data_IF_633719410714
#
_entry.id   IF_633719410714
#
_cell.length_a   1.000
_cell.length_b   1.000
_cell.length_c   1.000
_cell.angle_alpha   90.00
_cell.angle_beta   90.00
_cell.angle_gamma   90.00
#
_symmetry.space_group_name_H-M   'P 1'
#
loop_
_entity.id
_entity.type
_entity.pdbx_description
1 polymer ?
#
# COMPACT_ATOMS: atom_id res chain seq x y z
N UNK A 1 -20.17 16.18 9.93
CA UNK A 1 -19.62 15.46 10.91
C UNK A 1 -19.13 14.27 9.98
N UNK A 2 -20.33 13.93 9.69
CA UNK A 2 -20.38 12.39 8.42
C UNK A 2 -19.93 12.50 7.63
N UNK A 3 -19.11 13.04 6.88
CA UNK A 3 -18.25 12.75 5.88
C UNK A 3 -16.65 12.40 6.19
N UNK A 4 -16.37 13.08 7.73
CA UNK A 4 -15.06 12.44 8.05
C UNK A 4 -14.87 11.27 8.39
N UNK A 5 -16.24 10.82 9.07
CA UNK A 5 -16.54 9.62 9.10
C UNK A 5 -16.50 8.12 8.05
N UNK A 6 -17.28 8.74 6.97
CA UNK A 6 -17.20 7.65 6.03
C UNK A 6 -15.65 7.52 5.41
N UNK A 7 -14.46 8.38 5.39
CA UNK A 7 -13.57 8.09 5.11
C UNK A 7 -12.49 7.40 5.75
N UNK A 8 -12.79 7.44 7.32
CA UNK A 8 -12.00 6.84 8.39
C UNK A 8 -12.68 5.08 8.30
N UNK A 9 -14.12 4.56 8.05
CA UNK A 9 -13.99 3.77 7.48
C UNK A 9 -13.88 3.53 6.28
N UNK A 10 -13.83 3.54 5.43
CA UNK A 10 -12.86 3.41 4.04
C UNK A 10 -11.58 2.96 4.33
N UNK A 11 -11.02 4.21 5.02
CA UNK A 11 -9.65 3.52 5.50
C UNK A 11 -9.21 2.42 5.95
N UNK A 12 -10.25 2.01 6.77
CA UNK A 12 -10.20 1.15 8.11
C UNK A 12 -10.54 -0.68 6.77
N UNK A 13 -11.88 -0.30 6.25
CA UNK A 13 -12.12 -1.56 5.31
C UNK A 13 -10.91 -1.76 4.34
N UNK A 14 -9.91 -0.72 3.79
CA UNK A 14 -8.89 -0.86 2.72
C UNK A 14 -7.77 -1.53 4.10
N UNK A 15 -7.31 -1.14 5.05
CA UNK A 15 -6.32 -1.72 5.96
C UNK A 15 -7.12 -3.16 6.59
N UNK A 16 -8.30 -3.39 6.63
CA UNK A 16 -8.34 -4.81 7.01
C UNK A 16 -8.23 -5.77 5.85
N UNK A 17 -8.53 -5.35 4.45
CA UNK A 17 -8.53 -5.86 3.68
C UNK A 17 -7.11 -6.71 3.35
N UNK A 18 -6.16 -5.46 3.79
CA UNK A 18 -4.45 -5.29 3.32
C UNK A 18 -4.80 -6.02 4.80
N UNK A 19 -4.93 -6.08 5.77
CA UNK A 19 -4.71 -7.51 6.92
C UNK A 19 -4.57 -8.99 6.68
N UNK A 20 -6.15 -9.10 5.67
CA UNK A 20 -6.33 -10.77 5.28
C UNK A 20 -5.40 -10.55 4.17
N UNK A 21 -4.76 -10.08 3.33
CA UNK A 21 -3.69 -10.42 2.35
C UNK A 21 -2.58 -10.79 3.00
N UNK A 22 -2.22 -9.84 4.04
CA UNK A 22 -0.84 -10.48 4.75
C UNK A 22 -1.01 -11.33 5.89
N UNK A 23 -2.52 -12.02 6.00
CA UNK A 23 -2.49 -13.66 6.46
C UNK A 23 -2.65 -14.19 5.56
N UNK A 24 -2.89 -14.23 4.32
CA UNK A 24 -2.87 -15.30 3.61
C UNK A 24 -1.26 -15.40 2.50
N UNK A 25 -0.47 -14.41 2.55
CA UNK A 25 0.54 -14.56 2.03
C UNK A 25 1.73 -15.20 3.34
N UNK A 26 1.63 -14.83 4.57
CA UNK A 26 2.26 -15.72 5.95
C UNK A 26 1.44 -16.88 5.95
N UNK A 27 0.32 -17.25 5.67
CA UNK A 27 0.41 -18.87 5.64
C UNK A 27 1.25 -19.26 4.60
N UNK A 28 1.00 -18.93 3.31
CA UNK A 28 1.70 -19.07 2.30
C UNK A 28 3.33 -19.76 2.54
N UNK A 29 4.22 -18.69 3.23
CA UNK A 29 5.27 -18.13 3.43
C UNK A 29 5.69 -19.95 4.42
N UNK A 30 4.94 -20.27 5.54
CA UNK A 30 4.61 -20.80 6.13
C UNK A 30 4.84 -21.55 6.08
N UNK A 31 3.73 -22.18 5.19
CA UNK A 31 3.91 -23.83 4.20
C UNK A 31 4.91 -23.31 3.54
N UNK A 32 5.80 -22.72 2.67
CA UNK A 32 6.96 -22.33 2.06
C UNK A 32 7.98 -23.73 2.85
N UNK A 33 8.30 -22.79 4.27
CA UNK A 33 9.07 -23.16 4.85
C UNK A 33 8.71 -24.33 6.21
N UNK A 34 7.83 -24.83 6.04
CA UNK A 34 7.41 -26.47 6.47
C UNK A 34 7.58 -27.54 5.75
N UNK A 35 7.21 -27.37 4.31
CA UNK A 35 6.84 -28.52 3.84
C UNK A 35 8.96 -28.53 2.43
N UNK A 36 9.22 -27.01 2.17
CA UNK A 36 10.39 -27.32 1.84
C UNK A 36 11.39 -26.68 2.25
N UNK A 37 12.54 -27.70 2.72
CA UNK A 37 13.94 -26.66 3.25
C UNK A 37 14.38 -25.60 2.21
N UNK A 38 15.08 -24.55 2.78
CA UNK A 38 15.42 -23.68 2.22
C UNK A 38 16.05 -23.48 0.64
N UNK A 39 16.08 -24.74 0.57
CA UNK A 39 17.52 -24.80 -0.82
C UNK A 39 16.71 -25.34 -1.93
N UNK A 40 15.91 -26.05 -1.87
CA UNK A 40 15.00 -26.74 -2.74
C UNK A 40 13.63 -26.03 -3.99
N UNK A 41 13.73 -24.41 -3.85
CA UNK A 41 12.57 -23.56 -4.74
C UNK A 41 13.46 -23.03 -5.87
N UNK A 42 13.17 -23.67 -7.02
CA UNK A 42 12.90 -22.50 -7.90
C UNK A 42 12.49 -21.19 -8.04
N UNK A 43 12.26 -20.68 -7.09
CA UNK A 43 11.00 -19.60 -6.74
C UNK A 43 11.35 -18.74 -5.84
N UNK A 44 12.77 -18.60 -5.86
CA UNK A 44 13.41 -18.25 -4.34
C UNK A 44 12.69 -16.71 -5.03
N UNK A 45 12.49 -15.64 -5.61
CA UNK A 45 12.56 -14.65 -5.89
C UNK A 45 10.90 -14.21 -5.51
N UNK A 46 10.10 -15.22 -5.76
CA UNK A 46 8.25 -15.14 -5.07
C UNK A 46 8.76 -14.76 -3.66
N UNK A 47 9.30 -16.14 -2.81
CA UNK A 47 9.32 -16.17 -1.40
C UNK A 47 10.14 -14.65 -1.16
N UNK A 48 10.96 -14.30 -1.40
CA UNK A 48 11.68 -13.06 -1.06
C UNK A 48 10.55 -11.92 -0.94
N UNK A 49 9.84 -11.60 -2.80
CA UNK A 49 8.81 -10.66 -2.13
C UNK A 49 7.85 -10.85 -1.51
N UNK A 50 7.51 -12.35 -0.98
CA UNK A 50 6.39 -12.05 -0.15
C UNK A 50 6.50 -11.76 1.59
N UNK A 51 8.30 -12.29 1.77
CA UNK A 51 8.87 -11.89 3.03
C UNK A 51 9.18 -10.34 2.97
N UNK A 52 9.34 -9.59 2.02
CA UNK A 52 9.71 -7.95 1.89
C UNK A 52 8.36 -7.48 1.96
N UNK A 53 7.04 -7.88 1.37
CA UNK A 53 5.21 -8.10 1.66
C UNK A 53 5.17 -7.93 3.32
N UNK A 54 5.44 -8.86 4.11
CA UNK A 54 5.43 -9.06 5.22
C UNK A 54 6.04 -8.01 6.21
N UNK A 55 7.34 -7.50 5.74
CA UNK A 55 8.04 -6.48 6.17
C UNK A 55 7.49 -5.44 5.96
N UNK A 56 6.37 -4.34 5.03
CA UNK A 56 5.95 -3.67 4.15
C UNK A 56 4.61 -3.79 5.05
N UNK A 57 4.51 -5.08 6.04
CA UNK A 57 3.06 -4.46 6.29
C UNK A 57 3.18 -3.80 7.33
N UNK A 58 4.08 -4.46 8.51
CA UNK A 58 4.69 -4.38 9.78
C UNK A 58 5.06 -3.16 9.91
N UNK A 59 5.92 -2.32 8.63
CA UNK A 59 5.78 -1.37 8.71
C UNK A 59 5.28 -0.11 8.61
N UNK A 60 3.96 -0.30 7.45
CA UNK A 60 2.92 0.30 7.37
C UNK A 60 2.32 0.75 8.24
N UNK A 61 1.45 -0.95 9.07
CA UNK A 61 1.15 -0.40 10.27
C UNK A 61 1.46 0.32 11.54
N UNK A 62 2.73 0.15 11.56
CA UNK A 62 3.65 0.95 12.46
C UNK A 62 3.49 2.62 12.25
N UNK A 63 3.91 2.51 10.85
CA UNK A 63 3.83 4.40 10.60
C UNK A 63 2.31 4.88 10.67
N UNK A 64 1.38 3.89 10.51
CA UNK A 64 0.14 4.42 10.69
C UNK A 64 -0.52 4.85 12.22
N UNK A 65 0.02 4.00 12.50
CA UNK A 65 -0.01 4.29 14.15
C UNK A 65 0.68 5.55 14.54
N UNK A 66 2.00 5.48 14.14
CA UNK A 66 2.97 6.40 14.47
C UNK A 66 2.25 8.05 13.85
N UNK A 67 1.77 8.05 13.09
CA UNK A 67 0.91 9.22 11.87
C UNK A 67 -0.16 9.46 12.74
N UNK A 68 -0.72 8.58 13.29
CA UNK A 68 -2.26 8.97 14.50
C UNK A 68 -1.49 9.60 15.09
N UNK A 69 -0.69 9.52 15.95
CA UNK A 69 -0.25 9.98 17.50
C UNK A 69 0.76 11.57 17.24
N UNK A 70 1.78 11.28 16.20
CA UNK A 70 2.64 12.50 16.08
C UNK A 70 2.13 13.09 14.68
N UNK A 71 0.92 12.67 13.95
CA UNK A 71 0.24 14.10 12.87
C UNK A 71 1.54 14.90 12.35
N UNK A 72 2.76 14.05 12.10
CA UNK A 72 3.53 14.61 11.43
C UNK A 72 4.22 14.58 9.66
N UNK A 73 4.70 15.46 8.89
CA UNK A 73 4.75 15.26 7.86
C UNK A 73 5.70 13.68 7.27
N UNK A 74 6.18 13.80 7.76
CA UNK A 74 7.76 12.51 7.28
C UNK A 74 6.75 11.13 7.73
N UNK A 75 6.13 10.69 8.84
CA UNK A 75 5.07 9.85 9.32
C UNK A 75 4.13 9.82 7.88
N UNK A 76 3.33 11.03 7.15
CA UNK A 76 2.64 10.57 5.99
C UNK A 76 3.76 10.22 5.05
N UNK A 77 4.70 10.88 4.88
CA UNK A 77 5.44 10.26 3.60
C UNK A 77 5.66 8.89 3.72
N UNK A 78 6.01 8.36 4.65
CA UNK A 78 6.12 6.90 5.13
C UNK A 78 5.27 6.10 4.75
N UNK A 79 3.97 6.52 6.09
CA UNK A 79 2.95 5.82 4.89
C UNK A 79 2.80 5.42 3.80
N UNK A 80 2.85 6.84 2.77
CA UNK A 80 2.89 6.58 1.75
C UNK A 80 4.00 5.64 0.79
N UNK A 81 5.02 5.71 0.75
CA UNK A 81 5.75 4.78 0.37
C UNK A 81 5.88 3.79 0.75
N UNK A 82 5.51 3.13 2.17
CA UNK A 82 5.27 1.95 2.26
C UNK A 82 3.79 1.16 1.91
N UNK A 83 2.91 1.83 1.65
CA UNK A 83 1.68 1.42 0.64
C UNK A 83 1.65 1.20 -0.75
N UNK A 84 2.47 2.30 -1.32
CA UNK A 84 3.54 2.02 -2.52
C UNK A 84 4.05 0.73 -2.73
N UNK A 85 4.91 0.69 -1.85
CA UNK A 85 6.53 -0.65 -1.87
C UNK A 85 4.91 -1.66 -2.03
N UNK A 86 3.90 -1.77 -1.15
CA UNK A 86 3.26 -2.82 -1.01
C UNK A 86 2.38 -3.50 -2.13
N UNK A 87 1.88 -2.31 -2.78
CA UNK A 87 1.17 -2.15 -3.85
C UNK A 87 2.14 -2.55 -5.22
N UNK A 88 3.41 -2.05 -5.49
CA UNK A 88 4.64 -2.91 -6.09
C UNK A 88 5.07 -4.40 -6.41
N UNK A 89 4.82 -4.75 -4.83
CA UNK A 89 5.19 -6.31 -4.74
C UNK A 89 4.35 -7.33 -5.07
N UNK A 90 3.31 -6.46 -4.55
CA UNK A 90 1.77 -7.60 -4.94
C UNK A 90 1.62 -7.38 -6.61
N UNK A 91 1.87 -6.49 -7.25
CA UNK A 91 2.25 -6.33 -8.79
C UNK A 91 3.03 -7.42 -9.22
N UNK A 92 4.26 -7.12 -8.77
CA UNK A 92 5.47 -8.03 -8.90
C UNK A 92 5.57 -9.86 -9.21
N UNK A 93 4.52 -9.87 -7.84
CA UNK A 93 4.09 -11.31 -7.26
C UNK A 93 3.53 -11.77 -8.10
N UNK A 94 2.53 -11.13 -8.64
CA UNK A 94 1.26 -11.45 -9.67
C UNK A 94 1.89 -11.96 -10.90
N UNK A 95 2.80 -10.81 -11.55
CA UNK A 95 3.26 -11.08 -12.98
C UNK A 95 4.23 -12.05 -12.38
N UNK A 96 4.79 -12.28 -12.13
CA UNK A 96 5.80 -13.25 -11.64
C UNK A 96 5.04 -14.80 -11.74
N UNK A 97 3.98 -14.86 -10.73
CA UNK A 97 2.78 -16.27 -10.82
C UNK A 97 2.18 -16.22 -12.22
N UNK A 98 2.14 -15.54 -13.06
CA UNK A 98 1.14 -15.83 -14.14
C UNK A 98 2.24 -16.07 -15.54
N UNK A 99 3.58 -15.19 -15.21
CA UNK A 99 4.78 -15.32 -16.55
C UNK A 99 5.40 -16.77 -15.98
N UNK A 100 5.15 -17.51 -14.87
CA UNK A 100 5.77 -18.73 -14.65
C UNK A 100 5.31 -19.80 -15.59
N UNK A 101 6.33 -20.99 -16.60
CA UNK A 101 4.95 -21.53 -17.68
C UNK A 101 4.90 -23.16 -16.99
N UNK A 102 3.80 -23.90 -17.26
CA UNK A 102 3.01 -24.64 -16.56
C UNK A 102 3.39 -25.64 -17.35
N UNK A 103 4.54 -25.76 -18.43
CA UNK A 103 5.03 -27.16 -18.65
C UNK A 103 6.25 -27.47 -17.66
N UNK A 104 6.73 -26.79 -16.82
CA UNK A 104 7.58 -27.38 -15.26
C UNK A 104 6.74 -27.54 -14.35
N UNK A 105 5.74 -27.83 -14.55
CA UNK A 105 4.81 -28.36 -13.47
C UNK A 105 3.78 -29.15 -13.87
N UNK A 106 3.36 -29.81 -14.98
CA UNK A 106 3.07 -31.14 -15.52
C UNK A 106 3.83 -32.56 -15.75
N UNK A 107 4.75 -32.84 -14.90
CA UNK A 107 5.33 -34.32 -15.31
C UNK A 107 4.42 -35.46 -14.06
N UNK A 108 3.30 -35.66 -14.85
CA UNK A 108 1.89 -36.54 -14.02
C UNK A 108 1.79 -36.83 -13.06
N UNK A 109 2.23 -35.63 -11.86
CA UNK A 109 1.52 -36.05 -10.42
C UNK A 109 1.30 -35.06 -9.72
N UNK A 110 -0.02 -34.93 -9.23
CA UNK A 110 -1.12 -34.54 -8.79
C UNK A 110 -0.25 -33.03 -7.74
N UNK A 111 -0.11 -32.24 -8.59
CA UNK A 111 -0.26 -30.87 -7.46
C UNK A 111 -0.48 -30.57 -6.16
N UNK A 112 -0.29 -30.57 -4.93
CA UNK A 112 -0.87 -30.54 -3.57
C UNK A 112 -0.29 -29.30 -3.36
N UNK A 113 -1.35 -28.38 -2.70
CA UNK A 113 -0.89 -27.40 -2.13
C UNK A 113 0.47 -27.23 -0.95
N UNK A 114 -0.08 -28.44 -0.19
CA UNK A 114 1.08 -29.13 0.59
C UNK A 114 3.01 -29.11 -0.02
N UNK A 115 2.84 -29.51 -0.76
CA UNK A 115 3.50 -30.14 -1.68
C UNK A 115 4.92 -28.58 -2.33
N UNK A 116 3.65 -28.17 -3.01
CA UNK A 116 4.35 -27.34 -3.51
C UNK A 116 3.08 -26.23 -3.31
N UNK A 117 3.28 -25.27 -2.65
CA UNK A 117 2.51 -23.54 -2.50
C UNK A 117 2.43 -22.89 -3.61
N UNK A 118 3.39 -22.48 -3.93
CA UNK A 118 3.65 -21.22 -5.32
C UNK A 118 3.59 -22.35 -6.70
N UNK A 119 3.66 -23.59 -6.44
CA UNK A 119 3.51 -24.44 -8.17
C UNK A 119 2.15 -24.39 -8.17
N UNK A 120 1.19 -24.34 -7.14
CA UNK A 120 -0.05 -24.89 -6.80
C UNK A 120 -0.95 -23.39 -7.12
N UNK A 121 -0.20 -22.76 -6.77
CA UNK A 121 -0.84 -21.24 -7.19
C UNK A 121 -0.83 -20.81 -8.90
N UNK A 122 0.25 -21.15 -9.12
CA UNK A 122 1.09 -20.68 -10.32
C UNK A 122 -0.17 -21.48 -12.00
N UNK A 123 0.17 -22.74 -11.67
CA UNK A 123 -0.70 -23.60 -12.36
C UNK A 123 -2.10 -22.87 -12.28
N UNK A 124 -3.20 -22.08 -11.40
CA UNK A 124 -4.19 -21.23 -11.31
C UNK A 124 -4.45 -20.30 -11.58
N UNK A 125 -3.72 -19.36 -12.74
CA UNK A 125 -3.60 -18.81 -13.40
C UNK A 125 -4.65 -17.02 -12.60
N UNK A 126 -5.78 -17.76 -12.70
CA UNK A 126 -7.69 -16.65 -12.10
C UNK A 126 -7.23 -16.17 -11.11
N UNK A 127 -6.18 -16.72 -9.83
CA UNK A 127 -5.73 -16.60 -8.86
C UNK A 127 -5.15 -15.19 -8.37
N UNK A 128 -4.22 -15.16 -9.48
CA UNK A 128 -3.43 -13.84 -9.15
C UNK A 128 -4.19 -13.15 -9.51
N UNK A 129 -4.89 -13.53 -10.75
CA UNK A 129 -5.52 -12.01 -11.56
C UNK A 129 -6.26 -11.51 -10.71
N UNK A 130 -7.79 -12.22 -9.96
CA UNK A 130 -8.19 -11.76 -9.16
C UNK A 130 -7.60 -10.82 -7.82
N UNK A 131 -6.81 -12.05 -7.35
CA UNK A 131 -5.95 -10.90 -6.66
C UNK A 131 -5.48 -9.74 -6.94
N UNK A 132 -4.57 -9.59 -8.03
CA UNK A 132 -4.59 -7.97 -8.51
C UNK A 132 -5.98 -7.10 -8.90
N UNK A 133 -6.94 -7.51 -9.14
CA UNK A 133 -8.10 -6.98 -9.45
C UNK A 133 -9.31 -6.71 -7.99
N UNK A 134 -8.75 -7.65 -7.40
CA UNK A 134 -9.43 -7.14 -6.50
C UNK A 134 -8.55 -6.12 -4.95
N UNK A 135 -7.38 -6.34 -5.01
CA UNK A 135 -6.76 -5.68 -4.23
C UNK A 135 -5.67 -3.63 -4.83
N UNK A 136 -5.80 -4.13 -5.66
CA UNK A 136 -4.67 -2.65 -6.60
C UNK A 136 -5.92 -1.33 -6.18
N UNK A 137 -6.82 -1.84 -6.36
CA UNK A 137 -7.93 -0.88 -6.53
C UNK A 137 -8.03 -0.05 -5.08
N UNK A 138 -7.61 -1.24 -3.99
CA UNK A 138 -8.32 -0.98 -2.43
C UNK A 138 -6.65 0.13 -2.27
N UNK A 139 -5.25 -0.78 -2.68
CA UNK A 139 -4.28 0.25 -2.43
C UNK A 139 -4.28 1.91 -2.94
N UNK A 140 -4.70 2.08 -4.12
CA UNK A 140 -4.91 3.42 -4.84
C UNK A 140 -6.32 3.96 -4.02
N UNK A 141 -7.23 3.63 -3.68
CA UNK A 141 -8.41 4.34 -2.46
C UNK A 141 -7.73 4.35 -1.61
N UNK A 142 -6.87 3.52 -1.01
CA UNK A 142 -5.85 4.04 0.58
C UNK A 142 -5.50 5.21 0.36
N UNK A 143 -4.11 5.10 -0.65
CA UNK A 143 -3.61 6.08 -0.75
C UNK A 143 -4.43 7.90 -0.93
N UNK A 144 -5.35 7.36 -1.83
CA UNK A 144 -5.94 8.46 -2.00
C UNK A 144 -6.79 9.25 -1.02
N UNK A 145 -7.35 8.76 0.33
CA UNK A 145 -7.66 8.86 1.53
C UNK A 145 -6.63 9.65 2.11
N UNK A 146 -5.53 8.89 2.05
CA UNK A 146 -4.49 9.27 2.91
C UNK A 146 -3.69 10.72 2.52
N UNK A 147 -3.86 10.83 1.32
CA UNK A 147 -3.34 12.20 0.52
C UNK A 147 -4.65 13.10 1.19
N UNK A 148 -5.57 13.15 0.93
CA UNK A 148 -6.36 13.74 1.13
C UNK A 148 -6.68 14.28 2.65
N UNK A 149 -6.45 13.29 3.76
CA UNK A 149 -6.09 13.42 5.04
C UNK A 149 -4.89 14.49 5.21
N UNK A 150 -4.23 14.37 4.31
CA UNK A 150 -2.75 15.17 4.56
C UNK A 150 -3.06 16.69 4.39
N UNK A 151 -4.04 16.83 3.13
CA UNK A 151 -4.25 18.11 2.52
C UNK A 151 -4.71 18.92 3.81
N UNK A 152 -6.05 18.20 4.39
CA UNK A 152 -6.43 18.95 5.82
C UNK A 152 -6.57 18.89 6.91
N UNK A 153 -5.21 18.14 7.42
CA UNK A 153 -4.04 18.50 8.48
C UNK A 153 -3.28 20.29 7.84
N UNK A 154 -3.39 20.88 6.88
CA UNK A 154 -2.69 21.63 6.47
C UNK A 154 -0.66 22.00 6.56
N UNK A 155 -1.23 20.29 6.82
CA UNK A 155 0.28 19.72 6.72
C UNK A 155 1.43 19.78 5.07
N UNK A 156 0.36 20.47 4.32
CA UNK A 156 1.33 20.98 3.06
C UNK A 156 1.36 22.57 3.09
N UNK A 157 0.80 23.29 3.85
CA UNK A 157 0.87 24.26 4.23
C UNK A 157 1.70 24.89 5.26
N UNK A 158 1.93 23.89 6.72
CA UNK A 158 3.25 24.05 7.15
C UNK A 158 4.62 23.91 6.81
N UNK A 159 4.94 23.42 5.54
CA UNK A 159 6.35 23.88 5.26
C UNK A 159 6.25 24.92 3.98
N UNK A 160 4.97 25.57 3.82
CA UNK A 160 5.24 26.89 3.31
C UNK A 160 5.48 28.42 4.72
N UNK A 161 5.98 28.16 5.39
CA UNK A 161 6.81 29.34 6.17
C UNK A 161 7.98 29.95 5.30
N UNK A 162 8.44 29.26 4.01
CA UNK A 162 9.22 29.93 2.80
C UNK A 162 8.75 30.06 1.82
N UNK A 163 6.83 30.37 1.91
CA UNK A 163 6.11 31.22 0.67
C UNK A 163 6.49 32.44 0.85
N UNK A 164 7.69 33.04 0.56
CA UNK A 164 7.75 34.75 0.33
C UNK A 164 6.00 35.27 -0.03
N UNK A 165 5.65 36.30 0.78
CA UNK A 165 4.76 36.63 0.72
C UNK A 165 4.59 37.45 -0.57
N UNK A 166 3.95 36.41 -1.88
CA UNK A 166 3.56 37.61 -3.12
C UNK A 166 3.30 38.61 -3.13
N UNK A 167 3.45 39.83 -3.19
CA UNK A 167 3.49 40.96 -2.88
C UNK A 167 1.94 41.38 -3.39
N UNK A 168 0.73 40.81 -4.24
CA UNK A 168 -0.31 40.90 -5.01
C UNK A 168 -1.52 41.43 -4.20
N UNK A 169 -1.40 41.28 -3.05
CA UNK A 169 -2.59 41.69 -1.76
C UNK A 169 -2.03 43.06 -1.14
N UNK A 170 -1.02 43.85 -1.54
CA UNK A 170 -0.62 45.01 -0.17
C UNK A 170 -1.40 46.38 -1.30
N UNK A 171 -1.93 46.40 -2.44
CA UNK A 171 -2.63 47.65 -3.05
C UNK A 171 -4.65 47.53 -3.19
N UNK A 172 -4.95 47.73 -1.89
CA UNK A 172 -6.41 48.39 -1.90
C UNK A 172 -6.47 49.14 -0.40
N UNK A 173 -5.14 50.18 -0.45
CA UNK A 173 -5.55 51.07 0.84
C UNK A 173 -6.26 52.37 -0.09
N UNK A 174 -7.71 51.95 -0.13
CA UNK A 174 -8.43 53.19 -1.08
C UNK A 174 -7.95 54.68 0.46
N UNK A 175 -7.53 55.11 0.11
CA UNK A 175 -7.33 56.53 0.98
C UNK A 175 -8.41 57.44 0.57
N UNK A 176 -9.89 57.25 0.91
CA UNK A 176 -10.76 58.30 1.68
C UNK A 176 -10.15 59.29 1.81
N UNK A 177 -9.08 60.76 1.20
CA UNK A 177 -9.23 61.64 1.72
C UNK A 177 -10.43 62.81 1.23
N UNK A 178 -10.90 63.02 2.78
CA UNK A 178 -11.50 64.10 3.09
C UNK A 178 -10.69 65.37 3.71
N UNK A 179 -10.23 66.05 2.89
CA UNK A 179 -10.07 67.66 3.34
C UNK A 179 -11.28 68.17 2.92
N UNK A 180 -11.67 68.91 4.30
CA UNK A 180 -13.19 69.89 4.41
C UNK A 180 -13.02 71.06 2.79
N UNK A 181 -13.81 71.95 2.95
CA UNK A 181 -13.86 73.06 4.23
C UNK A 181 -15.01 72.68 5.15
#
# INVERSE_FOLDING_TARGET
MARNQVYKTIFALGWLANFVLFCLVAFVLVQIFLNNGPEDNGYWGITLAFVIFVILFFGFTISVVVFSIRKTYHTLIAVIVLIVGQLLCVLVTSLSLIATDKEKFLPGGGLTFKLDPIGWISVRRWLPILFAIVFLPLFLIQIFVINRYASRLGLAAQNDTGRKSTPYHAEEKIYIAKDGP
#
